data_IF_515219625127
#
_entry.id   IF_515219625127
#
_cell.length_a   1.000
_cell.length_b   1.000
_cell.length_c   1.000
_cell.angle_alpha   90.00
_cell.angle_beta   90.00
_cell.angle_gamma   90.00
#
_symmetry.space_group_name_H-M   'P 1'
#
loop_
_entity.id
_entity.type
_entity.pdbx_description
1 polymer ?
#
# COMPACT_ATOMS: atom_id res chain seq x y z
N UNK A 1 16.19 0.27 2.24
CA UNK A 1 14.75 0.64 1.48
C UNK A 1 13.68 0.77 1.90
N UNK A 2 13.11 -0.29 3.24
CA UNK A 2 12.25 0.04 4.00
C UNK A 2 11.70 1.12 4.79
N UNK A 3 12.98 1.82 5.20
CA UNK A 3 12.66 2.82 6.29
C UNK A 3 12.38 4.46 5.54
N UNK A 4 12.52 4.44 4.20
CA UNK A 4 12.10 5.29 3.48
C UNK A 4 10.50 5.64 2.34
N UNK A 5 10.33 3.96 2.13
CA UNK A 5 9.14 4.57 2.45
C UNK A 5 8.03 4.51 3.22
N UNK A 6 8.18 4.39 4.45
CA UNK A 6 7.60 4.50 5.88
C UNK A 6 7.30 6.15 6.27
N UNK A 7 8.38 6.78 5.88
CA UNK A 7 8.51 8.36 5.79
C UNK A 7 8.25 9.52 5.13
N UNK A 8 7.26 8.95 3.63
CA UNK A 8 6.46 9.31 2.52
C UNK A 8 5.92 10.50 3.05
N UNK A 9 5.48 11.97 3.45
CA UNK A 9 4.70 12.31 3.43
C UNK A 9 3.53 12.51 2.46
N UNK A 10 3.66 12.01 1.34
CA UNK A 10 2.96 11.97 0.24
C UNK A 10 2.42 10.58 0.13
N UNK A 11 1.94 9.89 1.07
CA UNK A 11 1.71 8.22 0.59
C UNK A 11 1.12 8.01 -0.49
N UNK A 12 0.52 8.70 -0.83
CA UNK A 12 -0.20 8.72 -2.51
C UNK A 12 0.11 8.77 -3.78
N UNK A 13 0.69 10.11 -3.93
CA UNK A 13 1.20 10.67 -4.73
C UNK A 13 2.65 9.94 -5.47
N UNK A 14 3.48 9.63 -4.75
CA UNK A 14 4.08 8.93 -4.12
C UNK A 14 3.91 7.73 -3.79
N UNK A 15 3.50 6.29 -5.13
CA UNK A 15 3.00 4.59 -5.13
C UNK A 15 3.41 4.24 -4.05
N UNK A 16 3.96 4.80 -2.57
CA UNK A 16 4.79 3.88 -2.08
C UNK A 16 3.97 2.19 -1.01
N UNK A 17 2.83 2.37 -1.68
CA UNK A 17 2.11 1.21 -1.50
C UNK A 17 2.52 0.18 -3.05
N UNK A 18 3.02 0.42 -3.85
CA UNK A 18 3.34 -0.65 -5.07
C UNK A 18 4.43 -1.03 -4.81
N UNK A 19 5.13 -1.14 -4.05
CA UNK A 19 6.43 -1.31 -3.06
C UNK A 19 6.48 -2.68 -2.61
N UNK A 20 6.26 -4.20 -3.14
CA UNK A 20 6.40 -5.13 -2.53
C UNK A 20 7.72 -5.94 -1.91
N UNK A 21 8.00 -6.86 -0.51
CA UNK A 21 9.35 -7.42 -0.32
C UNK A 21 9.22 -8.58 -0.95
N UNK A 22 10.21 -8.95 -1.80
CA UNK A 22 10.90 -10.13 -2.49
C UNK A 22 10.41 -11.22 -2.18
N UNK A 23 10.02 -11.16 -0.29
CA UNK A 23 9.46 -12.67 -0.21
C UNK A 23 7.76 -12.55 -0.76
N UNK A 24 7.07 -11.91 -1.52
CA UNK A 24 5.39 -11.43 -1.61
C UNK A 24 4.95 -10.52 -0.39
N UNK A 25 5.61 -10.18 0.54
CA UNK A 25 4.92 -9.62 2.00
C UNK A 25 4.75 -8.30 1.87
N UNK A 26 3.49 -7.56 2.16
CA UNK A 26 3.78 -6.37 2.12
C UNK A 26 4.43 -5.84 3.65
N UNK A 27 5.07 -4.76 3.30
CA UNK A 27 6.32 -4.25 4.75
C UNK A 27 6.18 -2.78 3.98
N UNK A 28 6.27 -2.46 5.04
CA UNK A 28 7.24 -0.64 5.21
C UNK A 28 5.73 0.42 4.42
N UNK A 29 4.94 0.67 5.43
CA UNK A 29 4.11 1.90 4.36
C UNK A 29 3.32 2.31 5.69
N UNK A 30 3.95 4.15 5.76
CA UNK A 30 3.84 4.91 7.02
C UNK A 30 2.39 4.69 7.05
N UNK A 31 1.24 4.70 5.75
CA UNK A 31 -0.38 4.80 6.28
C UNK A 31 -0.67 3.19 6.73
N UNK A 32 0.32 2.60 7.43
CA UNK A 32 -0.56 1.29 7.90
C UNK A 32 -0.41 0.35 6.44
N UNK A 33 -0.23 -1.20 6.78
CA UNK A 33 -0.50 -2.16 5.81
C UNK A 33 -2.20 -2.47 5.71
N UNK A 34 -2.95 -2.20 6.56
CA UNK A 34 -4.59 -2.18 5.55
C UNK A 34 -4.73 -1.03 4.60
N UNK A 35 -4.41 0.31 4.75
CA UNK A 35 -4.82 0.91 3.82
C UNK A 35 -3.70 0.86 2.55
N UNK A 36 -2.15 -0.15 2.79
CA UNK A 36 -1.94 -0.18 1.89
C UNK A 36 -2.09 -1.34 0.52
N UNK A 37 -2.89 -2.44 1.18
CA UNK A 37 -3.76 -3.46 0.73
C UNK A 37 -4.73 -2.98 0.01
N UNK A 38 -6.08 -2.17 0.94
CA UNK A 38 -7.25 -1.18 0.23
C UNK A 38 -6.73 -0.55 -1.17
N UNK A 39 -5.13 0.25 -1.22
CA UNK A 39 -5.18 0.93 -2.32
C UNK A 39 -4.92 0.25 -3.57
N UNK A 40 -4.08 -1.41 -3.09
CA UNK A 40 -3.80 -2.45 -4.26
C UNK A 40 -4.94 -2.86 -4.52
N UNK A 41 -5.98 -3.12 -3.70
CA UNK A 41 -7.29 -3.77 -4.11
C UNK A 41 -7.95 -2.64 -5.01
N UNK A 42 -7.95 -1.74 -4.50
CA UNK A 42 -8.98 -0.40 -5.61
C UNK A 42 -8.17 0.06 -6.96
N UNK A 43 -6.93 -0.22 -6.98
CA UNK A 43 -5.62 -0.45 -8.07
C UNK A 43 -6.11 -1.03 -9.23
N UNK A 44 -6.97 -2.27 -8.63
CA UNK A 44 -6.46 -3.19 -9.45
C UNK A 44 -8.58 -3.22 -9.55
N UNK A 45 -8.89 -2.59 -9.37
CA UNK A 45 -10.45 -2.38 -10.02
C UNK A 45 -11.55 -3.22 -8.89
N UNK A 46 -10.88 -3.80 -8.06
CA UNK A 46 -11.06 -4.57 -7.17
C UNK A 46 -12.44 -3.60 -5.74
N UNK A 47 -13.50 -3.94 -6.01
CA UNK A 47 -14.48 -3.35 -5.39
C UNK A 47 -14.35 -4.48 -3.57
N UNK A 48 -14.19 -3.60 -2.56
CA UNK A 48 -14.69 -4.00 -1.37
C UNK A 48 -15.37 -4.46 -0.89
N UNK A 49 -15.65 -6.17 -1.35
CA UNK A 49 -16.54 -7.01 -0.70
C UNK A 49 -18.03 -6.19 0.67
N UNK A 50 -17.13 -5.15 1.35
CA UNK A 50 -17.99 -4.49 2.44
C UNK A 50 -19.03 -3.47 1.90
N UNK A 51 -19.37 -3.53 0.39
CA UNK A 51 -20.10 -1.79 0.08
C UNK A 51 -21.18 -2.88 -0.37
N UNK A 52 -21.31 -4.25 -0.15
CA UNK A 52 -22.60 -4.93 -0.83
C UNK A 52 -23.47 -5.38 0.22
#
# INVERSE_FOLDING_TARGET
MGAANGKNPIAIVVPCHRVIGSDGRLTGYAGGLGRKQWLLAHEAGEVPLALI
#
